data_IF_818996255186
#
_entry.id   IF_818996255186
#
_cell.length_a   1.000
_cell.length_b   1.000
_cell.length_c   1.000
_cell.angle_alpha   90.00
_cell.angle_beta   90.00
_cell.angle_gamma   90.00
#
_symmetry.space_group_name_H-M   'P 1'
#
loop_
_entity.id
_entity.type
_entity.pdbx_description
1 polymer ?
#
# COMPACT_ATOMS: atom_id res chain seq x y z
N UNK A 1 -17.54 -17.23 5.14
CA UNK A 1 -17.14 -16.20 3.99
C UNK A 1 -17.17 -14.87 4.37
N UNK A 2 -17.96 -14.07 5.42
CA UNK A 2 -17.71 -12.89 5.01
C UNK A 2 -16.38 -12.04 5.64
N UNK A 3 -15.13 -12.99 5.49
CA UNK A 3 -14.11 -12.16 5.96
C UNK A 3 -13.44 -11.62 5.04
N UNK A 4 -13.69 -12.44 4.05
CA UNK A 4 -12.68 -12.09 2.60
C UNK A 4 -13.32 -10.60 1.91
N UNK A 5 -14.84 -10.90 1.98
CA UNK A 5 -15.58 -9.81 1.19
C UNK A 5 -15.92 -8.03 1.57
N UNK A 6 -14.89 -7.96 3.02
CA UNK A 6 -14.67 -6.84 4.60
C UNK A 6 -13.14 -6.59 3.80
N UNK A 7 -12.32 -7.32 3.82
CA UNK A 7 -10.97 -6.87 3.80
C UNK A 7 -10.74 -6.94 2.48
N UNK A 8 -11.29 -7.61 1.30
CA UNK A 8 -10.84 -7.49 0.05
C UNK A 8 -10.75 -6.16 -1.14
N UNK A 9 -11.69 -5.09 -0.75
CA UNK A 9 -11.82 -4.15 -1.67
C UNK A 9 -10.51 -3.60 -0.98
N UNK A 10 -10.20 -3.30 0.51
CA UNK A 10 -9.44 -1.77 1.27
C UNK A 10 -7.80 -2.32 0.57
N UNK A 11 -7.54 -3.59 0.39
CA UNK A 11 -6.39 -5.00 0.04
C UNK A 11 -6.49 -4.33 -1.46
N UNK A 12 -7.41 -4.83 -2.20
CA UNK A 12 -7.29 -4.44 -3.78
C UNK A 12 -7.05 -2.92 -4.32
N UNK A 13 -7.24 -1.89 -3.39
CA UNK A 13 -7.13 -0.53 -3.54
C UNK A 13 -6.03 -0.53 -2.98
N UNK A 14 -4.96 -0.71 -2.38
CA UNK A 14 -3.99 -1.03 -1.42
C UNK A 14 -3.07 -1.00 -2.16
N UNK A 15 -3.44 -2.10 -3.03
CA UNK A 15 -2.24 -3.00 -3.89
C UNK A 15 -1.93 -2.02 -4.92
N UNK A 16 -3.18 -1.73 -5.91
CA UNK A 16 -2.84 -0.54 -7.14
C UNK A 16 -2.61 0.91 -6.39
N UNK A 17 -3.00 0.85 -5.58
CA UNK A 17 -2.71 2.21 -5.34
C UNK A 17 -0.54 2.01 -4.74
N UNK A 18 -0.37 1.01 -4.39
CA UNK A 18 1.33 0.88 -4.05
C UNK A 18 1.94 -0.03 -6.08
N UNK A 19 0.95 0.04 -6.75
CA UNK A 19 1.33 -0.19 -8.30
C UNK A 19 1.47 0.85 -8.91
N UNK A 20 0.57 1.81 -8.95
CA UNK A 20 0.85 3.20 -9.53
C UNK A 20 1.97 3.99 -8.71
N UNK A 21 2.11 3.83 -7.46
CA UNK A 21 3.37 4.73 -6.85
C UNK A 21 4.79 4.08 -7.73
N UNK A 22 4.76 2.84 -7.71
CA UNK A 22 5.78 2.17 -8.57
C UNK A 22 5.74 2.67 -9.93
N UNK A 23 5.23 2.14 -10.68
CA UNK A 23 4.96 3.46 -11.71
C UNK A 23 5.32 4.72 -12.00
N UNK A 24 5.14 5.23 -10.65
CA UNK A 24 5.58 6.87 -10.61
C UNK A 24 7.15 7.01 -10.56
N UNK A 25 7.76 6.46 -9.78
CA UNK A 25 9.06 6.24 -9.36
C UNK A 25 9.45 5.71 -10.77
N UNK A 26 9.34 4.69 -11.92
CA UNK A 26 10.11 4.37 -12.47
C UNK A 26 9.78 5.51 -13.95
N UNK A 27 8.78 6.06 -13.98
CA UNK A 27 8.60 7.80 -15.08
C UNK A 27 9.52 8.76 -13.77
N UNK A 28 10.19 9.02 -12.86
CA UNK A 28 10.53 9.59 -12.39
C UNK A 28 12.34 9.26 -13.27
N UNK A 29 12.83 7.70 -12.72
CA UNK A 29 13.70 7.45 -13.14
C UNK A 29 13.99 7.86 -14.44
N UNK A 30 13.55 8.01 -15.84
CA UNK A 30 13.36 8.39 -16.97
C UNK A 30 13.76 10.25 -17.31
N UNK A 31 13.81 10.94 -15.61
CA UNK A 31 14.26 12.24 -16.21
C UNK A 31 15.15 12.29 -16.16
N UNK A 32 15.67 13.00 -17.12
CA UNK A 32 17.38 13.09 -17.30
C UNK A 32 18.15 13.94 -16.26
N UNK A 33 19.25 13.83 -15.55
CA UNK A 33 19.74 14.12 -14.80
C UNK A 33 20.65 15.72 -14.83
N UNK A 34 20.50 16.20 -15.89
CA UNK A 34 20.37 17.65 -16.29
C UNK A 34 18.89 18.01 -16.52
N UNK A 35 18.14 17.54 -16.01
CA UNK A 35 16.94 18.61 -15.42
C UNK A 35 16.97 19.10 -14.35
N UNK A 36 16.74 20.35 -14.15
CA UNK A 36 16.39 21.59 -13.20
C UNK A 36 15.59 20.57 -11.76
N UNK A 37 14.68 20.17 -12.17
CA UNK A 37 14.25 19.13 -11.17
C UNK A 37 14.37 17.99 -10.72
N UNK A 38 15.37 17.11 -11.67
CA UNK A 38 15.23 15.62 -11.36
C UNK A 38 15.24 15.62 -10.03
N UNK A 39 16.60 16.26 -8.82
CA UNK A 39 16.49 15.99 -7.65
C UNK A 39 15.10 16.12 -6.65
N UNK A 40 14.47 17.20 -7.16
CA UNK A 40 13.13 16.61 -6.77
C UNK A 40 11.94 15.99 -6.57
N UNK A 41 11.89 15.52 -7.96
CA UNK A 41 11.19 14.49 -7.96
C UNK A 41 12.13 13.11 -7.26
N UNK A 42 13.13 12.94 -7.84
CA UNK A 42 13.51 11.87 -6.26
C UNK A 42 13.05 11.92 -5.27
N UNK A 43 13.77 12.77 -4.53
CA UNK A 43 12.92 13.35 -3.17
C UNK A 43 11.71 12.97 -3.04
N UNK A 44 10.65 13.68 -3.93
CA UNK A 44 9.15 12.96 -3.69
C UNK A 44 8.98 12.24 -3.80
N UNK A 45 9.78 11.13 -4.54
CA UNK A 45 9.11 9.63 -5.18
C UNK A 45 9.70 9.09 -3.68
N UNK A 46 10.93 9.05 -3.27
CA UNK A 46 11.77 8.43 -1.94
C UNK A 46 10.65 8.79 -0.52
N UNK A 47 10.07 9.75 -0.69
CA UNK A 47 9.34 10.25 0.35
C UNK A 47 7.70 9.38 0.24
N UNK A 48 7.48 9.18 -1.08
CA UNK A 48 5.65 9.00 -1.18
C UNK A 48 5.92 7.13 -1.20
N UNK A 49 7.05 6.51 -1.47
CA UNK A 49 7.61 5.41 -1.18
C UNK A 49 7.52 5.04 0.31
N UNK A 50 8.02 5.65 0.99
CA UNK A 50 8.49 5.58 2.21
C UNK A 50 7.14 5.28 3.53
N UNK A 51 6.87 6.66 2.79
CA UNK A 51 5.02 6.98 3.29
C UNK A 51 3.93 5.60 2.93
N UNK A 52 3.87 4.85 1.85
CA UNK A 52 3.55 3.82 1.70
C UNK A 52 3.71 2.84 2.07
N UNK A 53 5.07 2.37 2.81
CA UNK A 53 5.56 1.24 3.38
C UNK A 53 4.81 1.28 4.51
N UNK A 54 4.63 2.18 5.28
CA UNK A 54 4.37 2.77 7.00
C UNK A 54 2.29 2.36 6.57
N UNK A 55 2.03 2.89 5.41
CA UNK A 55 0.56 2.86 5.11
C UNK A 55 0.58 1.50 5.53
N UNK A 56 0.97 0.60 4.45
CA UNK A 56 0.25 -1.09 4.17
C UNK A 56 0.66 -1.65 5.48
N UNK A 57 2.11 -1.31 6.06
CA UNK A 57 1.66 -1.86 7.49
C UNK A 57 1.27 -1.33 8.66
N UNK A 58 0.47 -0.23 8.85
CA UNK A 58 -0.51 0.18 9.38
C UNK A 58 -1.78 -0.18 9.09
N UNK A 59 -2.15 -0.36 7.39
CA UNK A 59 -3.13 -0.80 7.00
C UNK A 59 -3.58 -2.35 7.29
N UNK A 60 -2.25 -2.76 7.01
CA UNK A 60 -2.07 -4.16 7.52
C UNK A 60 -2.84 -4.47 9.04
N UNK A 61 -2.23 -4.06 10.00
CA UNK A 61 -2.19 -3.98 11.33
C UNK A 61 -4.17 -4.11 11.71
N UNK A 62 -4.55 -2.91 10.91
CA UNK A 62 -5.86 -2.93 11.28
C UNK A 62 -6.99 -3.93 10.61
N UNK A 63 -6.47 -5.05 9.69
CA UNK A 63 -7.20 -5.66 9.21
C UNK A 63 -6.79 -7.34 10.38
N UNK A 64 -6.39 -7.04 11.27
CA UNK A 64 -6.24 -7.88 12.38
C UNK A 64 -7.41 -7.78 13.59
N UNK A 65 -7.55 -6.66 13.38
CA UNK A 65 -8.64 -6.35 14.51
C UNK A 65 -10.37 -6.40 13.45
N UNK A 66 -10.25 -7.00 12.60
CA UNK A 66 -11.43 -7.64 11.69
C UNK A 66 -12.33 -8.66 12.72
N UNK A 67 -13.63 -8.43 13.74
CA UNK A 67 -13.86 -9.69 14.86
C UNK A 67 -13.99 -10.99 13.72
N UNK A 68 -14.67 -10.56 12.89
CA UNK A 68 -15.00 -11.71 11.84
C UNK A 68 -14.25 -12.60 11.90
N UNK A 69 -12.82 -12.03 11.55
CA UNK A 69 -11.57 -12.77 11.53
C UNK A 69 -11.18 -14.04 11.97
N UNK A 70 -11.69 -13.83 13.70
CA UNK A 70 -10.80 -14.57 14.52
C UNK A 70 -11.96 -15.37 15.31
N UNK A 71 -13.47 -14.84 14.86
CA UNK A 71 -14.31 -15.91 15.13
C UNK A 71 -14.69 -17.55 14.65
N UNK A 72 -14.10 -17.70 13.56
CA UNK A 72 -14.46 -18.94 13.17
C UNK A 72 -13.80 -20.15 12.99
N UNK A 73 -12.75 -19.91 14.25
CA UNK A 73 -12.08 -20.75 14.98
C UNK A 73 -13.02 -21.01 16.30
N UNK A 74 -13.48 -20.88 17.00
CA UNK A 74 -14.32 -20.95 17.85
C UNK A 74 -15.48 -21.01 18.45
N UNK A 75 -16.41 -22.09 17.26
CA UNK A 75 -17.97 -22.92 17.22
C UNK A 75 -17.40 -24.05 16.97
N UNK A 76 -16.57 -24.90 17.22
CA UNK A 76 -16.66 -26.18 16.99
C UNK A 76 -15.76 -26.95 18.16
N UNK A 77 -16.68 -27.02 19.65
CA UNK A 77 -16.01 -27.65 20.78
C UNK A 77 -17.44 -27.72 21.40
#
# INVERSE_FOLDING_TARGET
>A
MANTDVIKPSYDALKSMSETIRAFSDLTDLIPDDDSLSSLWRILVDRIEGDMVVMHKEVGALWSYVPEAQGGLSAED
#
